data_IF_736985768609
#
_entry.id   IF_736985768609
#
_cell.length_a   1.000
_cell.length_b   1.000
_cell.length_c   1.000
_cell.angle_alpha   90.00
_cell.angle_beta   90.00
_cell.angle_gamma   90.00
#
_symmetry.space_group_name_H-M   'P 1'
#
loop_
_entity.id
_entity.type
_entity.pdbx_description
1 polymer ?
#
# COMPACT_ATOMS: atom_id res chain seq x y z
N UNK A 1 -3.51 12.98 -22.91
CA UNK A 1 -4.14 11.64 -22.84
C UNK A 1 -3.27 10.79 -22.25
N UNK A 2 -2.92 10.09 -21.14
CA UNK A 2 -2.81 8.89 -21.08
C UNK A 2 -2.49 8.18 -22.06
N UNK A 3 -1.06 6.69 -22.18
CA UNK A 3 -1.66 5.61 -23.24
C UNK A 3 -2.54 4.67 -22.57
N UNK A 4 -3.61 4.59 -23.68
CA UNK A 4 -4.85 3.20 -22.64
C UNK A 4 -4.05 2.29 -22.52
N UNK A 5 -3.03 1.67 -22.62
CA UNK A 5 -2.44 0.33 -21.97
C UNK A 5 -1.33 0.78 -21.36
N UNK A 6 -1.21 1.53 -20.78
CA UNK A 6 -0.13 2.19 -19.35
C UNK A 6 -0.62 2.05 -18.16
N UNK A 7 -0.20 0.88 -17.41
CA UNK A 7 -0.67 0.76 -15.96
C UNK A 7 -0.01 1.38 -15.27
N UNK A 8 0.61 2.59 -15.35
CA UNK A 8 1.30 3.55 -14.71
C UNK A 8 0.81 5.05 -15.28
N UNK A 9 0.67 6.32 -14.52
CA UNK A 9 0.21 7.31 -15.10
C UNK A 9 1.14 8.14 -15.46
N UNK A 10 1.33 8.27 -16.40
CA UNK A 10 2.47 9.27 -17.32
C UNK A 10 2.16 10.97 -17.16
N UNK A 11 1.23 11.52 -16.52
CA UNK A 11 0.74 12.49 -15.65
C UNK A 11 0.88 12.87 -14.48
N UNK A 12 1.77 13.57 -13.51
CA UNK A 12 1.52 14.15 -12.06
C UNK A 12 0.94 14.92 -11.85
N UNK A 13 -0.26 14.96 -11.35
CA UNK A 13 -1.01 16.29 -10.93
C UNK A 13 -0.44 16.99 -9.31
N UNK A 14 -0.57 18.13 -9.19
CA UNK A 14 -0.28 18.83 -8.10
C UNK A 14 -0.72 19.99 -7.66
N UNK A 15 -1.23 20.36 -6.50
CA UNK A 15 -1.21 21.57 -6.38
C UNK A 15 -0.50 22.06 -5.54
N UNK A 16 0.55 21.43 -4.70
CA UNK A 16 1.76 22.14 -4.56
C UNK A 16 3.01 23.25 -5.87
N UNK A 17 2.88 24.07 -5.48
CA UNK A 17 3.64 25.37 -6.50
C UNK A 17 4.97 24.54 -5.94
N UNK A 18 5.77 24.06 -4.97
CA UNK A 18 7.15 23.52 -4.99
C UNK A 18 7.62 22.11 -5.47
N UNK A 19 6.44 21.75 -6.15
CA UNK A 19 6.60 20.24 -6.61
C UNK A 19 6.96 20.37 -8.08
N UNK A 20 5.91 21.86 -8.40
CA UNK A 20 6.21 21.63 -9.83
C UNK A 20 7.06 22.83 -9.87
N UNK A 21 7.28 23.92 -9.39
CA UNK A 21 8.94 24.33 -9.51
C UNK A 21 10.09 23.30 -9.58
N UNK A 22 10.25 22.23 -8.46
CA UNK A 22 11.67 21.33 -9.15
C UNK A 22 11.19 20.77 -9.93
N UNK A 23 9.97 20.07 -10.42
CA UNK A 23 10.03 19.86 -11.86
C UNK A 23 10.63 20.36 -12.62
N UNK A 24 9.68 21.67 -13.03
CA UNK A 24 10.66 22.87 -13.96
C UNK A 24 11.91 22.71 -14.13
N UNK A 25 12.52 23.23 -12.60
CA UNK A 25 14.20 22.96 -12.76
C UNK A 25 14.76 22.07 -13.69
N UNK A 26 14.19 20.49 -13.32
CA UNK A 26 14.79 19.31 -13.96
C UNK A 26 14.69 19.79 -15.43
N UNK A 27 14.20 20.27 -16.07
CA UNK A 27 13.96 19.95 -17.51
C UNK A 27 12.20 19.54 -17.86
N UNK A 28 11.49 19.46 -17.18
CA UNK A 28 9.70 18.67 -17.66
C UNK A 28 8.82 19.77 -17.68
N UNK A 29 7.75 19.24 -18.36
CA UNK A 29 6.80 20.00 -18.97
C UNK A 29 5.71 20.34 -17.40
N UNK A 30 5.20 21.72 -17.31
CA UNK A 30 3.94 21.85 -16.87
C UNK A 30 3.35 22.60 -17.41
N UNK A 31 2.03 22.25 -16.59
CA UNK A 31 0.50 22.56 -17.64
C UNK A 31 0.04 23.31 -16.58
N UNK A 32 -0.28 24.45 -16.42
CA UNK A 32 -1.46 24.88 -15.68
C UNK A 32 -2.81 25.46 -16.22
N UNK A 33 -3.87 25.23 -15.55
CA UNK A 33 -5.22 25.76 -16.30
C UNK A 33 -5.85 27.17 -15.01
N UNK A 34 -6.51 28.01 -16.16
CA UNK A 34 -7.04 29.01 -15.15
C UNK A 34 -7.92 28.62 -14.89
N UNK A 35 -8.44 28.62 -13.16
CA UNK A 35 -9.52 28.05 -12.69
C UNK A 35 -9.35 26.79 -12.38
N UNK A 36 -8.43 26.42 -12.19
CA UNK A 36 -7.97 24.90 -11.70
C UNK A 36 -7.03 25.14 -10.52
N UNK A 37 -7.04 24.66 -9.15
CA UNK A 37 -5.39 24.66 -8.65
C UNK A 37 -5.00 23.88 -8.95
N UNK A 38 -4.73 22.79 -9.61
CA UNK A 38 -3.99 21.69 -10.27
C UNK A 38 -2.83 21.81 -11.59
N UNK A 39 -1.93 21.67 -10.72
CA UNK A 39 -0.84 21.82 -12.29
C UNK A 39 -0.61 20.18 -12.37
N UNK A 40 -0.58 20.11 -14.04
CA UNK A 40 0.17 18.55 -14.67
C UNK A 40 1.63 19.10 -15.04
N UNK A 41 2.27 17.88 -14.51
CA UNK A 41 3.68 17.63 -14.73
C UNK A 41 3.98 16.43 -15.58
N UNK A 42 4.46 16.89 -17.00
CA UNK A 42 4.97 15.70 -17.97
C UNK A 42 6.28 16.08 -18.39
N UNK A 43 6.92 14.31 -18.16
CA UNK A 43 6.52 13.51 -18.31
C UNK A 43 6.75 12.99 -16.47
N UNK A 44 5.51 12.17 -16.05
CA UNK A 44 5.84 11.37 -14.86
C UNK A 44 6.40 10.30 -14.74
N UNK A 45 7.60 9.87 -13.84
CA UNK A 45 8.05 8.43 -13.81
C UNK A 45 7.63 8.22 -12.72
N UNK A 46 7.75 6.58 -12.25
CA UNK A 46 7.68 5.97 -11.47
C UNK A 46 8.04 6.56 -10.20
N UNK A 47 9.26 6.79 -10.21
CA UNK A 47 10.32 7.06 -8.63
C UNK A 47 9.66 8.52 -8.39
N UNK A 48 9.04 9.72 -9.38
CA UNK A 48 8.06 10.31 -8.76
C UNK A 48 6.92 10.46 -7.86
N UNK A 49 6.29 8.97 -7.68
CA UNK A 49 5.31 8.51 -6.96
C UNK A 49 5.84 8.06 -5.66
N UNK A 50 7.43 7.48 -5.09
CA UNK A 50 7.83 7.14 -4.51
C UNK A 50 8.87 8.03 -3.58
N UNK A 51 8.98 9.40 -4.12
CA UNK A 51 9.37 10.86 -3.41
C UNK A 51 8.31 11.47 -2.82
N UNK A 52 8.98 12.12 -2.29
CA UNK A 52 7.99 13.16 -1.19
C UNK A 52 8.75 14.34 -1.02
N UNK A 53 7.86 15.29 -1.15
CA UNK A 53 9.23 16.98 -1.39
C UNK A 53 9.67 17.34 -0.17
N UNK A 54 8.73 16.48 0.91
CA UNK A 54 9.19 16.87 2.09
C UNK A 54 10.91 16.15 2.90
N UNK A 55 11.05 15.14 1.72
CA UNK A 55 12.46 14.85 1.69
C UNK A 55 13.84 15.81 1.60
N UNK A 56 13.32 16.94 0.81
CA UNK A 56 14.00 17.80 0.24
C UNK A 56 14.02 19.06 1.49
N UNK A 57 13.70 18.61 2.46
CA UNK A 57 13.88 20.12 3.40
C UNK A 57 14.19 19.27 4.79
N UNK A 58 14.52 18.09 4.96
CA UNK A 58 15.24 17.44 6.08
C UNK A 58 16.85 17.42 5.54
N UNK A 59 17.28 17.01 6.62
CA UNK A 59 19.03 16.88 6.44
C UNK A 59 19.53 15.34 6.09
N UNK A 60 20.26 15.45 4.90
CA UNK A 60 20.37 14.75 4.10
C UNK A 60 20.61 13.04 4.93
N UNK A 61 21.20 12.72 6.15
CA UNK A 61 20.84 11.13 6.48
C UNK A 61 19.45 10.95 6.82
N UNK A 62 18.78 11.99 7.55
CA UNK A 62 17.32 11.43 7.69
C UNK A 62 16.22 11.51 6.64
N UNK A 63 16.64 12.17 5.16
CA UNK A 63 15.86 12.05 4.23
C UNK A 63 16.46 10.77 3.61
N UNK A 64 17.64 9.92 3.76
CA UNK A 64 18.02 9.42 2.79
C UNK A 64 17.17 7.85 3.36
N UNK A 65 17.35 7.96 4.77
CA UNK A 65 17.18 6.48 5.75
C UNK A 65 15.32 6.54 5.48
N UNK A 66 14.40 8.06 5.54
CA UNK A 66 13.10 7.88 5.18
C UNK A 66 13.10 7.04 3.49
N UNK A 67 13.64 7.68 2.85
CA UNK A 67 13.82 7.19 1.12
C UNK A 67 13.58 5.30 1.08
N UNK A 68 15.04 4.81 2.27
CA UNK A 68 15.11 3.50 2.35
C UNK A 68 14.32 2.62 2.64
N UNK A 69 13.41 3.43 3.86
CA UNK A 69 12.34 3.01 4.68
C UNK A 69 11.26 2.83 3.62
N UNK A 70 11.12 3.82 2.77
CA UNK A 70 10.13 3.90 1.66
C UNK A 70 9.96 2.75 0.66
N UNK A 71 11.05 2.57 0.17
CA UNK A 71 11.93 1.74 -0.97
C UNK A 71 11.20 0.11 -0.14
N UNK A 72 11.59 0.00 1.20
CA UNK A 72 11.78 -1.61 1.83
C UNK A 72 9.99 -1.58 1.80
N UNK A 73 9.00 -0.38 2.62
CA UNK A 73 7.77 -0.58 2.44
C UNK A 73 7.07 -0.68 1.42
N UNK A 74 7.39 -0.22 0.12
CA UNK A 74 6.80 -0.46 -1.69
C UNK A 74 7.16 -2.25 -1.75
N UNK A 75 8.30 -2.56 -1.38
CA UNK A 75 8.60 -3.84 -1.94
C UNK A 75 8.11 -4.90 -1.14
N UNK A 76 7.53 -4.22 0.24
CA UNK A 76 6.78 -5.00 1.29
C UNK A 76 4.85 -5.32 0.71
N UNK A 77 4.48 -3.97 0.13
CA UNK A 77 2.95 -3.95 -0.09
C UNK A 77 3.42 -4.94 -1.26
N UNK A 78 3.87 -4.88 -2.18
CA UNK A 78 3.86 -5.46 -3.26
C UNK A 78 4.51 -7.20 -3.46
N UNK A 79 5.21 -7.59 -2.27
CA UNK A 79 5.45 -8.87 -2.45
C UNK A 79 5.29 -9.56 -0.91
N UNK A 80 4.69 -8.91 -0.03
CA UNK A 80 4.68 -9.99 1.10
C UNK A 80 3.47 -10.76 1.09
N UNK A 81 2.42 -10.63 0.16
CA UNK A 81 1.16 -11.44 0.37
C UNK A 81 1.57 -12.76 -0.67
N UNK A 82 2.18 -12.58 -1.61
CA UNK A 82 2.42 -13.62 -2.66
C UNK A 82 3.93 -14.33 -2.19
N UNK A 83 4.95 -13.47 -1.13
CA UNK A 83 5.69 -14.24 -0.68
C UNK A 83 5.44 -15.48 0.62
N UNK A 84 4.52 -14.94 1.30
CA UNK A 84 3.27 -15.81 2.35
C UNK A 84 2.91 -17.16 1.81
N UNK A 85 2.36 -16.90 0.59
CA UNK A 85 1.48 -17.80 0.16
C UNK A 85 2.58 -18.50 -0.45
N UNK A 86 2.96 -18.57 -1.02
CA UNK A 86 4.95 -18.93 -1.72
C UNK A 86 5.35 -20.33 -1.03
N UNK A 87 5.96 -19.77 0.28
CA UNK A 87 6.39 -20.22 1.20
C UNK A 87 5.41 -20.80 2.23
N UNK A 88 4.40 -20.68 2.43
CA UNK A 88 3.15 -21.47 2.96
C UNK A 88 3.14 -23.06 2.68
N UNK A 89 2.79 -22.47 1.22
CA UNK A 89 2.23 -23.84 0.44
C UNK A 89 2.95 -24.73 -0.47
N UNK A 90 3.94 -23.68 -1.04
CA UNK A 90 5.22 -24.65 -2.02
C UNK A 90 6.27 -25.01 -1.47
N UNK A 91 6.62 -23.78 -0.61
CA UNK A 91 8.24 -24.18 -0.24
C UNK A 91 8.44 -24.20 1.47
N UNK A 92 7.63 -25.20 1.75
CA UNK A 92 7.56 -25.08 3.58
C UNK A 92 8.90 -25.72 4.01
N UNK A 93 9.63 -25.90 3.39
CA UNK A 93 11.22 -26.60 3.64
C UNK A 93 11.98 -25.28 4.30
N UNK A 94 11.51 -24.09 3.89
CA UNK A 94 12.55 -22.74 4.34
C UNK A 94 11.87 -22.40 5.70
N UNK A 95 10.80 -22.94 6.10
CA UNK A 95 10.14 -22.37 7.23
C UNK A 95 11.10 -23.25 8.48
N UNK A 96 11.61 -22.92 9.71
CA UNK A 96 11.85 -23.31 10.87
C UNK A 96 10.66 -24.01 11.24
N UNK A 97 10.74 -25.45 11.72
CA UNK A 97 9.96 -26.14 12.20
C UNK A 97 9.07 -25.82 12.95
N UNK A 98 9.71 -25.35 14.44
CA UNK A 98 8.40 -24.56 14.93
C UNK A 98 7.57 -23.98 14.77
N UNK A 99 7.88 -22.74 14.15
CA UNK A 99 7.12 -21.70 12.77
C UNK A 99 6.54 -22.35 11.93
N UNK A 100 6.75 -23.39 11.15
CA UNK A 100 5.70 -24.13 10.65
C UNK A 100 4.72 -25.18 10.87
N UNK A 101 5.11 -25.40 12.29
CA UNK A 101 4.15 -26.35 13.25
C UNK A 101 3.09 -25.05 13.75
N UNK A 102 3.34 -24.36 14.21
CA UNK A 102 2.46 -22.94 14.32
C UNK A 102 1.31 -22.02 13.48
N UNK A 103 2.20 -22.46 12.52
CA UNK A 103 1.73 -21.79 11.15
C UNK A 103 0.38 -22.67 10.60
N UNK A 104 0.85 -24.17 10.59
CA UNK A 104 -0.21 -25.00 10.44
C UNK A 104 -1.10 -25.41 11.27
N UNK A 105 -1.00 -24.92 12.33
CA UNK A 105 -2.25 -25.27 13.72
C UNK A 105 -2.99 -24.29 13.40
N UNK A 106 -2.38 -22.70 13.50
CA UNK A 106 -3.15 -21.72 13.12
C UNK A 106 -3.99 -21.41 11.61
N UNK A 107 -3.90 -22.54 11.07
CA UNK A 107 -4.87 -22.63 9.49
C UNK A 107 -5.88 -24.03 10.02
N UNK A 108 -5.48 -24.53 11.16
CA UNK A 108 -6.35 -26.00 11.13
C UNK A 108 -7.46 -25.52 11.32
N UNK A 109 -8.68 -25.97 10.31
CA UNK A 109 -10.41 -25.56 10.44
C UNK A 109 -10.51 -24.37 9.80
N UNK A 110 -9.64 -23.63 8.91
CA UNK A 110 -9.44 -22.70 7.94
C UNK A 110 -10.37 -23.44 6.31
N UNK A 111 -11.04 -22.84 6.24
CA UNK A 111 -11.74 -23.85 4.63
C UNK A 111 -11.20 -23.93 3.10
N UNK A 112 -10.51 -22.31 3.19
CA UNK A 112 -10.05 -21.78 2.03
C UNK A 112 -8.82 -21.59 2.01
N UNK A 113 -8.29 -22.38 0.44
CA UNK A 113 -7.00 -22.25 0.28
C UNK A 113 -6.12 -20.78 0.26
N UNK A 114 -5.45 -20.78 0.73
CA UNK A 114 -4.32 -19.26 1.14
C UNK A 114 -4.15 -18.24 0.27
N UNK A 115 -4.46 -18.73 -1.55
CA UNK A 115 -4.66 -17.74 -2.14
C UNK A 115 -6.01 -16.81 -2.10
N UNK A 116 -6.79 -17.81 -1.98
CA UNK A 116 -8.56 -16.92 -2.02
C UNK A 116 -8.65 -16.36 -0.42
N UNK A 117 -8.46 -16.98 0.92
CA UNK A 117 -7.93 -16.57 1.60
C UNK A 117 -7.29 -15.10 1.63
N UNK A 118 -6.44 -14.68 1.33
CA UNK A 118 -5.34 -13.63 0.60
C UNK A 118 -6.33 -12.82 0.10
N UNK A 119 -6.54 -12.79 -1.33
CA UNK A 119 -7.38 -12.10 -1.85
C UNK A 119 -8.80 -11.82 -1.37
N UNK A 120 -9.42 -12.39 -0.38
CA UNK A 120 -10.95 -12.22 0.07
C UNK A 120 -10.63 -10.66 0.75
N UNK A 121 -9.18 -11.11 1.56
CA UNK A 121 -8.49 -10.26 2.67
C UNK A 121 -8.65 -8.89 2.26
N UNK A 122 -8.22 -9.34 1.00
CA UNK A 122 -7.01 -7.48 0.57
C UNK A 122 -8.68 -6.66 -0.05
N UNK A 123 -9.52 -7.74 -0.63
CA UNK A 123 -10.56 -7.12 -1.61
C UNK A 123 -11.50 -6.21 -0.25
N UNK A 124 -11.49 -7.23 0.88
CA UNK A 124 -12.13 -6.53 2.32
C UNK A 124 -11.39 -4.99 3.04
N UNK A 125 -10.25 -5.16 2.69
CA UNK A 125 -9.19 -4.12 3.03
C UNK A 125 -9.20 -2.94 1.89
N UNK A 126 -9.27 -3.51 1.02
CA UNK A 126 -9.71 -2.24 -0.03
C UNK A 126 -10.74 -1.56 0.00
N UNK A 127 -11.84 -2.29 0.28
CA UNK A 127 -13.29 -1.64 0.78
C UNK A 127 -13.37 -0.99 1.98
N UNK A 128 -12.44 -1.53 3.14
CA UNK A 128 -12.51 -0.36 3.77
C UNK A 128 -12.04 0.67 3.85
N UNK A 129 -10.60 0.95 3.28
CA UNK A 129 -10.07 2.24 2.65
C UNK A 129 -10.46 2.57 1.71
N UNK A 130 -11.62 2.54 0.45
CA UNK A 130 -12.14 3.47 0.12
C UNK A 130 -13.09 4.09 0.55
N UNK A 131 -14.04 3.16 1.75
CA UNK A 131 -15.22 3.92 2.40
C UNK A 131 -14.43 4.87 3.18
N UNK A 132 -13.46 4.20 3.95
CA UNK A 132 -12.58 5.25 4.37
C UNK A 132 -12.31 6.80 3.89
N UNK A 133 -11.40 7.05 2.44
CA UNK A 133 -11.60 8.10 1.95
C UNK A 133 -13.13 8.97 1.49
N UNK A 134 -13.79 8.45 1.19
CA UNK A 134 -15.20 9.20 1.01
C UNK A 134 -16.39 9.58 2.15
N UNK A 135 -15.59 9.28 3.29
CA UNK A 135 -16.32 9.92 4.68
C UNK A 135 -15.19 11.22 4.87
N UNK A 136 -16.12 11.85 5.68
CA UNK A 136 -15.48 12.93 6.44
C UNK A 136 -14.42 12.38 7.30
N UNK A 137 -13.12 13.43 7.16
CA UNK A 137 -12.36 12.61 8.22
C UNK A 137 -11.79 12.27 9.46
N UNK A 138 -13.19 12.77 10.33
CA UNK A 138 -12.91 11.94 11.71
C UNK A 138 -14.03 10.77 11.42
N UNK A 139 -14.71 10.74 10.93
CA UNK A 139 -15.82 9.46 10.65
C UNK A 139 -15.12 8.63 9.67
N UNK A 140 -14.27 8.26 8.54
CA UNK A 140 -13.88 7.70 7.98
C UNK A 140 -12.77 7.27 8.35
N UNK A 141 -11.71 7.99 9.54
CA UNK A 141 -11.01 7.18 10.51
C UNK A 141 -11.44 5.96 11.52
N UNK A 142 -12.02 6.67 12.15
CA UNK A 142 -12.97 5.51 13.27
C UNK A 142 -13.52 4.35 12.45
N UNK A 143 -14.26 4.41 11.29
CA UNK A 143 -15.13 3.63 10.28
C UNK A 143 -13.55 2.53 9.95
N UNK A 144 -12.39 3.02 9.25
CA UNK A 144 -11.23 1.86 8.46
C UNK A 144 -11.04 1.62 10.27
N UNK A 145 -10.45 1.76 11.42
CA UNK A 145 -10.37 0.99 12.76
C UNK A 145 -11.30 0.10 13.13
N UNK A 146 -12.58 0.63 13.18
CA UNK A 146 -13.31 -0.19 13.87
C UNK A 146 -13.88 -1.38 13.30
N UNK A 147 -13.98 -1.22 11.34
CA UNK A 147 -14.04 -2.11 10.38
C UNK A 147 -12.74 -3.08 10.26
N UNK A 148 -12.01 -2.59 10.43
CA UNK A 148 -10.64 -3.69 9.95
C UNK A 148 -10.43 -4.64 11.29
N UNK A 149 -10.39 -3.93 12.58
CA UNK A 149 -10.33 -4.76 13.94
C UNK A 149 -11.53 -6.05 13.93
N UNK A 150 -13.06 -4.98 13.86
CA UNK A 150 -14.17 -6.07 13.95
C UNK A 150 -14.19 -7.01 12.83
N UNK A 151 -13.83 -6.59 11.81
CA UNK A 151 -14.00 -7.89 10.78
C UNK A 151 -12.86 -8.82 10.89
N UNK A 152 -11.42 -8.18 11.20
CA UNK A 152 -10.27 -8.91 11.15
C UNK A 152 -10.95 -10.18 12.51
N UNK A 153 -11.11 -9.88 13.25
CA UNK A 153 -11.32 -10.59 14.79
C UNK A 153 -12.74 -11.35 14.13
N UNK A 154 -13.46 -11.19 13.59
CA UNK A 154 -14.65 -11.65 13.43
C UNK A 154 -14.85 -13.04 12.53
N UNK A 155 -13.84 -12.90 11.02
CA UNK A 155 -13.21 -13.69 10.09
C UNK A 155 -12.38 -14.65 10.86
N UNK A 156 -11.28 -14.71 11.98
CA UNK A 156 -10.84 -15.24 12.56
C UNK A 156 -11.27 -16.21 13.18
N UNK A 157 -12.09 -15.12 13.77
CA UNK A 157 -13.20 -16.23 15.30
C UNK A 157 -14.39 -17.18 14.24
N UNK A 158 -14.60 -16.61 12.85
CA UNK A 158 -15.88 -17.17 12.74
C UNK A 158 -14.77 -18.99 11.40
N UNK A 159 -13.48 -18.55 11.62
CA UNK A 159 -12.67 -20.05 10.87
C UNK A 159 -12.52 -19.57 9.66
N UNK A 160 -12.59 -18.51 9.15
CA UNK A 160 -12.77 -18.41 7.07
C UNK A 160 -11.53 -18.17 7.08
N UNK A 161 -10.69 -17.27 8.35
CA UNK A 161 -9.07 -16.56 7.78
C UNK A 161 -8.41 -17.16 9.08
N UNK A 162 -7.02 -17.23 8.59
CA UNK A 162 -6.19 -17.41 9.25
C UNK A 162 -5.55 -16.30 9.69
N UNK A 163 -4.72 -16.54 11.30
CA UNK A 163 -4.63 -14.94 12.27
C UNK A 163 -3.31 -14.89 11.60
N UNK A 164 -2.39 -15.63 11.12
CA UNK A 164 -0.95 -15.14 9.95
C UNK A 164 -1.57 -14.34 9.01
N UNK A 165 -2.67 -14.84 8.24
CA UNK A 165 -3.16 -14.14 6.94
C UNK A 165 -3.49 -12.65 7.62
N UNK A 166 -4.11 -12.43 8.38
CA UNK A 166 -4.66 -11.38 8.50
C UNK A 166 -3.40 -9.75 8.99
N UNK A 167 -2.48 -10.38 9.41
CA UNK A 167 -0.92 -10.28 10.40
C UNK A 167 -0.81 -9.39 8.51
N UNK A 168 -0.48 -10.68 7.74
CA UNK A 168 0.46 -10.14 6.33
C UNK A 168 -0.97 -9.34 5.52
N UNK A 169 -2.03 -9.14 5.54
CA UNK A 169 -2.60 -8.16 5.04
C UNK A 169 -2.76 -6.88 5.60
N UNK A 170 -2.51 -6.78 6.81
CA UNK A 170 -2.63 -5.31 7.92
C UNK A 170 -1.13 -4.75 7.68
N UNK A 171 0.12 -5.97 7.38
CA UNK A 171 1.13 -4.68 7.29
C UNK A 171 1.09 -4.86 5.67
N UNK A 172 0.84 -5.14 5.18
CA UNK A 172 0.61 -5.15 3.18
C UNK A 172 -0.08 -3.83 3.54
N UNK A 173 -1.14 -3.74 4.22
CA UNK A 173 -1.86 -2.27 4.00
C UNK A 173 -0.97 -1.03 4.71
N UNK A 174 -0.30 -1.46 6.04
CA UNK A 174 0.03 -0.53 6.69
C UNK A 174 1.44 -0.23 5.36
N UNK A 175 1.89 -0.76 5.08
CA UNK A 175 3.02 -0.39 3.65
C UNK A 175 2.45 0.60 2.59
N UNK A 176 1.72 -0.08 2.03
CA UNK A 176 0.84 0.84 1.22
C UNK A 176 -0.06 2.19 1.38
N UNK A 177 0.13 2.75 2.62
CA UNK A 177 -0.27 3.87 3.59
C UNK A 177 1.18 5.08 3.17
N UNK A 178 2.40 4.52 3.36
CA UNK A 178 3.76 5.04 2.96
C UNK A 178 3.75 5.43 1.81
N UNK A 179 3.17 5.22 0.68
CA UNK A 179 3.12 5.68 -0.47
C UNK A 179 2.72 7.03 -0.73
N UNK A 180 3.53 8.04 -1.14
CA UNK A 180 2.97 9.14 -0.83
C UNK A 180 1.76 9.84 -2.18
N UNK A 181 1.87 9.02 -4.03
CA UNK A 181 1.64 9.02 -4.54
C UNK A 181 0.10 8.47 -4.53
N UNK A 182 -0.01 7.95 -3.56
CA UNK A 182 -1.49 6.88 -3.48
C UNK A 182 -2.52 7.47 -3.20
N UNK A 183 -2.22 9.09 -2.72
CA UNK A 183 -3.43 10.31 -2.13
C UNK A 183 -3.96 11.12 -3.73
#
# INVERSE_FOLDING_TARGET
>A
EDRTFSPFPQIVSTERPDTLAIALSQGRVGLMMEGSPEALIMPGLFIDFLHSIEDYYHRFYFSLAIRFLRYIMYGIALILPGLYIAVTTYHQEMIPTPLLISLTSARTGVPLPAVIEALSMEIVFEALREAGIRLPKAVGQAVTIVGALVIGEAAVTAGIVSQPMVIIVALTGLASFTIPGYN
#
